data_IF_148163187688
#
_entry.id   IF_148163187688
#
_cell.length_a   1.000
_cell.length_b   1.000
_cell.length_c   1.000
_cell.angle_alpha   90.00
_cell.angle_beta   90.00
_cell.angle_gamma   90.00
#
_symmetry.space_group_name_H-M   'P 1'
#
loop_
_entity.id
_entity.type
_entity.pdbx_description
1 polymer ?
#
# COMPACT_ATOMS: atom_id res chain seq x y z
N UNK A 1 -9.75 20.57 3.98
CA UNK A 1 -9.92 18.91 3.57
C UNK A 1 -9.84 18.10 4.47
N UNK A 2 -10.70 16.99 4.91
CA UNK A 2 -11.16 16.09 5.84
C UNK A 2 -10.60 14.99 5.33
N UNK A 3 -9.83 14.60 5.98
CA UNK A 3 -9.26 13.10 6.75
C UNK A 3 -9.77 12.47 7.83
N UNK A 4 -10.38 11.19 7.40
CA UNK A 4 -11.14 10.41 8.25
C UNK A 4 -11.17 9.02 8.33
N UNK A 5 -10.35 8.18 9.18
CA UNK A 5 -10.81 6.65 9.39
C UNK A 5 -12.14 6.53 10.36
N UNK A 6 -13.07 5.82 9.21
CA UNK A 6 -14.55 5.38 9.34
C UNK A 6 -14.40 3.30 9.87
N UNK A 7 -14.81 3.06 10.90
CA UNK A 7 -15.03 1.56 11.13
C UNK A 7 -16.02 1.44 10.56
N UNK A 8 -16.20 0.46 10.00
CA UNK A 8 -16.97 0.11 8.94
C UNK A 8 -18.03 -1.00 9.41
N UNK A 9 -17.21 -1.58 10.63
CA UNK A 9 -18.26 -2.74 11.62
C UNK A 9 -18.89 -2.03 12.61
N UNK A 10 -18.40 -0.76 13.61
CA UNK A 10 -19.11 -0.35 14.32
C UNK A 10 -19.94 1.17 13.86
N UNK A 11 -19.69 1.37 12.63
CA UNK A 11 -20.67 2.54 11.55
C UNK A 11 -20.36 3.94 12.80
N UNK A 12 -18.97 4.05 13.02
CA UNK A 12 -18.42 4.74 13.86
C UNK A 12 -17.23 5.70 13.34
N UNK A 13 -16.55 7.16 13.35
CA UNK A 13 -15.80 7.74 13.16
C UNK A 13 -14.57 7.24 14.12
N UNK A 14 -13.06 6.66 13.80
CA UNK A 14 -12.50 6.46 14.72
C UNK A 14 -11.24 7.19 15.10
N UNK A 15 -11.14 8.12 14.03
CA UNK A 15 -10.14 9.18 13.74
C UNK A 15 -10.90 10.11 12.67
N UNK A 16 -10.35 11.60 13.04
CA UNK A 16 -10.31 12.47 12.26
C UNK A 16 -9.32 13.72 11.59
N UNK A 17 -8.58 14.29 10.54
CA UNK A 17 -7.67 15.04 11.07
C UNK A 17 -8.14 16.24 9.65
N UNK A 18 -8.55 17.57 9.90
CA UNK A 18 -8.73 18.42 9.46
C UNK A 18 -7.42 19.25 8.72
N UNK A 19 -7.17 19.10 7.16
CA UNK A 19 -6.00 20.10 6.86
C UNK A 19 -6.73 21.28 6.12
N UNK A 20 -5.80 22.84 6.05
CA UNK A 20 -6.07 23.18 5.07
C UNK A 20 -6.03 22.98 3.99
N UNK A 21 -6.51 23.38 3.11
CA UNK A 21 -7.29 22.43 1.61
C UNK A 21 -5.82 23.37 0.86
N UNK A 22 -5.31 24.39 0.81
CA UNK A 22 -3.53 24.77 -0.03
C UNK A 22 -2.70 23.89 0.03
N UNK A 23 -2.56 23.29 1.59
CA UNK A 23 -1.57 22.51 2.58
C UNK A 23 -2.30 20.85 2.20
N UNK A 24 -2.74 20.23 1.48
CA UNK A 24 -3.83 18.84 1.82
C UNK A 24 -2.14 18.13 1.35
N UNK A 25 -2.17 16.96 2.47
CA UNK A 25 -1.14 15.65 2.26
C UNK A 25 -2.28 14.65 2.77
N UNK A 26 -3.12 14.15 2.05
CA UNK A 26 -3.79 12.93 2.14
C UNK A 26 -2.87 11.57 3.29
N UNK A 27 -1.70 11.24 2.13
CA UNK A 27 -0.52 10.47 2.94
C UNK A 27 0.22 10.59 4.12
N UNK A 28 0.79 11.80 4.50
CA UNK A 28 1.17 12.29 5.87
C UNK A 28 -0.16 12.68 6.77
N UNK A 29 -1.61 12.85 6.60
CA UNK A 29 -2.77 12.46 7.15
C UNK A 29 -2.76 11.49 7.89
N UNK A 30 -3.08 10.09 6.64
CA UNK A 30 -2.74 9.14 6.74
C UNK A 30 -2.24 8.27 8.12
N UNK A 31 -0.57 8.72 8.12
CA UNK A 31 0.34 8.05 8.77
C UNK A 31 0.38 9.14 10.67
N UNK A 32 -0.21 9.80 10.32
CA UNK A 32 -0.56 10.59 11.58
C UNK A 32 -1.82 10.00 12.04
N UNK A 33 -2.37 9.74 11.63
CA UNK A 33 -4.03 8.78 11.90
C UNK A 33 -3.16 7.53 12.61
N UNK A 34 -2.44 6.88 11.97
CA UNK A 34 -1.83 5.84 11.84
C UNK A 34 -0.95 5.69 13.50
N UNK A 35 -0.16 6.29 13.79
CA UNK A 35 0.92 6.67 14.34
C UNK A 35 0.40 7.09 16.00
N UNK A 36 -1.16 8.11 16.09
CA UNK A 36 -1.40 8.13 17.08
C UNK A 36 -2.90 7.22 17.84
N UNK A 37 -3.47 6.38 16.52
CA UNK A 37 -4.37 5.06 17.21
C UNK A 37 -3.51 4.20 17.61
N UNK A 38 -4.50 3.95 18.78
CA UNK A 38 -4.11 3.22 20.15
C UNK A 38 -5.00 1.53 19.66
N UNK A 39 -5.64 1.47 18.47
CA UNK A 39 -5.95 0.15 17.89
C UNK A 39 -5.19 -0.61 17.07
N UNK A 40 -4.74 -1.43 17.95
CA UNK A 40 -3.97 -2.94 17.52
C UNK A 40 -4.08 -3.79 16.57
N UNK A 41 -5.30 -4.44 16.36
CA UNK A 41 -5.69 -5.06 15.45
C UNK A 41 -7.01 -4.51 14.13
N UNK A 42 -6.09 -3.86 12.86
CA UNK A 42 -7.40 -3.42 11.68
C UNK A 42 -6.51 -3.72 10.76
N UNK A 43 -7.62 -3.58 10.03
CA UNK A 43 -7.46 -3.80 8.27
C UNK A 43 -8.14 -2.29 7.88
N UNK A 44 -6.82 -1.90 7.33
CA UNK A 44 -7.41 -0.53 6.70
C UNK A 44 -7.74 -0.97 4.85
N UNK A 45 -8.87 -0.08 4.45
CA UNK A 45 -9.20 -0.40 3.10
C UNK A 45 -9.31 0.99 2.64
N UNK A 46 -8.56 1.35 2.16
CA UNK A 46 -8.36 2.26 1.14
C UNK A 46 -8.13 2.42 -0.13
N UNK A 47 -8.40 3.89 -0.85
CA UNK A 47 -8.31 4.12 -2.47
C UNK A 47 -6.85 4.09 -2.75
N UNK A 48 -6.63 4.07 -4.05
CA UNK A 48 -5.36 4.09 -4.73
C UNK A 48 -4.63 4.90 -4.21
N UNK A 49 -5.18 6.67 -4.32
CA UNK A 49 -4.33 7.91 -3.72
C UNK A 49 -3.64 7.49 -1.78
N UNK A 50 -3.86 6.42 -1.38
CA UNK A 50 -2.78 5.94 -0.59
C UNK A 50 -1.23 4.48 -0.53
N UNK A 51 -1.72 4.62 -2.06
CA UNK A 51 -0.71 3.58 -2.42
C UNK A 51 0.96 4.60 -2.04
N UNK A 52 1.41 4.13 -1.08
CA UNK A 52 2.49 4.78 -0.90
C UNK A 52 3.47 4.22 -0.42
N UNK A 53 4.86 3.54 -0.22
CA UNK A 53 5.72 2.96 0.18
C UNK A 53 5.70 3.26 1.64
N UNK A 54 5.86 4.77 2.27
CA UNK A 54 6.20 5.17 3.84
C UNK A 54 4.70 4.88 4.24
N UNK A 55 3.26 5.03 3.97
CA UNK A 55 2.05 4.46 4.43
C UNK A 55 2.17 2.95 4.31
N UNK A 56 2.67 2.12 3.46
CA UNK A 56 2.56 0.60 3.85
C UNK A 56 3.59 0.36 4.68
N UNK A 57 4.94 1.10 4.74
CA UNK A 57 5.72 0.70 5.81
C UNK A 57 5.58 1.01 7.16
N UNK A 58 4.60 2.65 7.69
CA UNK A 58 4.33 2.53 9.09
C UNK A 58 2.89 1.54 9.25
N UNK A 59 2.07 0.96 8.23
CA UNK A 59 1.51 -0.16 8.53
C UNK A 59 1.72 -1.61 8.92
N UNK A 60 2.54 -2.00 8.36
CA UNK A 60 3.08 -3.34 8.71
C UNK A 60 4.18 -3.16 9.87
N UNK A 61 4.66 -2.27 10.25
CA UNK A 61 5.54 -1.86 11.43
C UNK A 61 4.51 -1.61 13.19
N UNK A 62 3.11 -1.01 12.54
CA UNK A 62 2.12 -1.03 13.48
C UNK A 62 1.60 -2.87 13.88
N UNK A 63 1.89 -3.63 12.51
CA UNK A 63 0.58 -4.77 12.31
C UNK A 63 -0.21 -4.69 11.89
N UNK A 64 -0.56 -3.69 11.57
CA UNK A 64 -1.80 -3.54 10.91
C UNK A 64 -1.76 -3.99 9.61
N UNK A 65 -2.99 -4.45 9.40
CA UNK A 65 -3.18 -4.96 7.68
C UNK A 65 -4.02 -4.29 6.92
N UNK A 66 -3.89 -4.31 5.90
CA UNK A 66 -4.14 -3.01 4.80
C UNK A 66 -4.69 -3.84 3.46
N UNK A 67 -5.62 -3.23 3.05
CA UNK A 67 -6.06 -3.59 1.64
C UNK A 67 -6.74 -2.06 0.91
N UNK A 68 -5.25 -1.50 -0.54
CA UNK A 68 -5.49 -0.62 -0.84
C UNK A 68 -5.57 -1.34 -2.48
N UNK A 69 -6.70 -0.56 -3.27
CA UNK A 69 -6.64 -0.38 -4.54
C UNK A 69 -5.41 0.59 -5.41
N UNK A 70 -5.48 -0.68 -6.23
CA UNK A 70 -4.19 0.15 -6.99
C UNK A 70 -4.30 0.49 -8.96
N UNK A 71 -3.51 1.45 -9.36
CA UNK A 71 -3.74 1.03 -10.75
C UNK A 71 -2.88 -0.16 -11.32
N UNK A 72 -3.30 -0.79 -12.30
CA UNK A 72 -2.19 -1.98 -13.10
C UNK A 72 -1.19 -1.56 -13.88
N UNK A 73 -1.34 -0.22 -14.33
CA UNK A 73 -0.46 0.06 -15.28
C UNK A 73 0.63 1.24 -14.65
N UNK A 74 0.29 1.62 -13.28
CA UNK A 74 1.09 2.71 -12.70
C UNK A 74 1.80 2.48 -11.33
N UNK A 75 2.35 2.92 -10.68
CA UNK A 75 2.82 3.13 -9.02
C UNK A 75 3.49 1.57 -8.89
N UNK A 76 3.27 1.33 -7.83
CA UNK A 76 4.07 0.12 -7.51
C UNK A 76 3.85 -1.17 -8.01
N UNK A 77 3.40 -1.49 -8.83
CA UNK A 77 3.08 -2.20 -9.44
C UNK A 77 3.06 -2.71 -11.03
N UNK A 78 3.62 -1.23 -11.22
CA UNK A 78 3.56 -0.86 -12.49
C UNK A 78 4.60 -2.03 -13.24
N UNK A 79 6.13 -2.19 -12.09
CA UNK A 79 7.13 -2.79 -13.03
C UNK A 79 7.54 -4.38 -13.26
N UNK A 80 6.43 -4.76 -12.89
CA UNK A 80 6.56 -5.86 -12.36
C UNK A 80 5.44 -6.69 -13.73
N UNK A 81 5.03 -6.12 -14.77
CA UNK A 81 4.22 -5.97 -16.07
C UNK A 81 3.46 -7.35 -15.63
N UNK A 82 2.34 -7.45 -14.94
CA UNK A 82 1.21 -8.54 -14.61
C UNK A 82 0.57 -8.16 -16.16
N UNK A 83 0.56 -9.55 -16.67
CA UNK A 83 -0.87 -10.02 -17.46
C UNK A 83 -1.71 -9.15 -17.44
N UNK A 84 -2.79 -8.56 -18.43
CA UNK A 84 -3.48 -7.96 -18.26
C UNK A 84 -4.87 -8.62 -18.30
N UNK A 85 -6.13 -8.66 -17.68
CA UNK A 85 -7.48 -8.93 -17.85
C UNK A 85 -7.44 -10.54 -17.70
N UNK A 86 -6.51 -10.77 -16.76
CA UNK A 86 -6.93 -12.05 -15.75
C UNK A 86 -6.61 -11.55 -14.46
N UNK A 87 -7.42 -12.81 -13.81
CA UNK A 87 -7.02 -13.29 -11.79
C UNK A 87 -6.05 -13.12 -11.32
N UNK A 88 -5.45 -12.77 -10.71
CA UNK A 88 -3.97 -12.58 -10.29
C UNK A 88 -4.04 -13.00 -8.74
N UNK A 89 -3.11 -13.61 -8.01
CA UNK A 89 -2.98 -13.81 -6.71
C UNK A 89 -1.56 -14.20 -6.34
N UNK A 90 -0.90 -13.00 -6.28
CA UNK A 90 0.99 -13.52 -6.42
C UNK A 90 1.65 -12.35 -4.53
N UNK A 91 2.44 -12.84 -4.00
CA UNK A 91 3.04 -12.16 -3.58
C UNK A 91 4.20 -11.79 -4.46
N UNK A 92 4.73 -10.45 -4.02
CA UNK A 92 6.42 -9.90 -4.32
C UNK A 92 7.08 -9.30 -3.53
N UNK A 93 8.01 -9.35 -3.30
CA UNK A 93 9.01 -8.73 -2.56
C UNK A 93 9.66 -7.33 -3.40
N UNK A 94 9.58 -6.02 -2.53
CA UNK A 94 9.77 -4.89 -3.17
C UNK A 94 11.22 -4.20 -1.85
N UNK A 95 12.54 -4.52 -2.37
CA UNK A 95 13.49 -4.12 -1.77
C UNK A 95 13.68 -2.37 -1.78
N UNK A 96 13.59 -1.33 -0.64
CA UNK A 96 13.72 -0.32 -1.20
C UNK A 96 15.09 0.10 -1.02
N UNK A 97 15.86 1.46 -0.93
CA UNK A 97 16.81 2.17 -0.53
C UNK A 97 16.81 3.62 -0.69
N UNK A 98 17.56 4.36 -0.39
CA UNK A 98 17.83 5.62 -0.34
C UNK A 98 19.76 6.14 -1.00
N UNK A 99 20.11 4.41 -0.94
CA UNK A 99 21.95 4.45 -1.61
C UNK A 99 21.56 3.73 -3.37
N UNK A 100 22.44 4.77 -4.19
CA UNK A 100 22.68 4.14 -5.04
C UNK A 100 24.28 3.51 -5.06
N UNK A 101 24.59 2.61 -4.38
CA UNK A 101 25.88 1.33 -4.42
C UNK A 101 26.05 0.95 -5.91
N UNK A 102 27.04 0.43 -6.37
CA UNK A 102 27.43 -0.23 -7.52
C UNK A 102 26.82 -1.61 -7.38
N UNK A 103 26.67 -2.14 -5.92
CA UNK A 103 25.97 -3.52 -5.85
C UNK A 103 24.40 -3.49 -6.17
N UNK A 104 23.87 -1.92 -5.23
CA UNK A 104 22.34 -1.71 -5.78
C UNK A 104 21.94 -1.46 -7.51
N UNK A 105 22.98 -0.97 -8.18
CA UNK A 105 22.85 -0.62 -9.60
C UNK A 105 22.68 -2.06 -10.23
N UNK A 106 23.51 -2.42 -10.21
CA UNK A 106 23.67 -4.06 -10.76
C UNK A 106 22.71 -4.77 -10.42
N UNK A 107 21.95 -4.67 -8.66
CA UNK A 107 20.85 -5.61 -7.97
C UNK A 107 19.37 -5.04 -9.05
N UNK A 108 19.53 -3.82 -9.35
CA UNK A 108 18.09 -3.38 -9.73
C UNK A 108 18.38 -3.09 -11.84
N UNK A 109 19.23 -3.47 -12.24
CA UNK A 109 19.60 -3.88 -13.35
C UNK A 109 18.94 -5.44 -13.49
N UNK A 110 19.56 -5.99 -12.84
CA UNK A 110 18.91 -7.64 -12.99
C UNK A 110 17.55 -8.16 -12.46
N UNK A 111 16.99 -7.27 -11.50
CA UNK A 111 15.56 -7.37 -11.43
C UNK A 111 15.13 -5.59 -10.79
N UNK A 112 14.73 -4.98 -11.75
CA UNK A 112 14.22 -3.53 -11.58
C UNK A 112 12.39 -3.69 -11.10
N UNK A 113 12.17 -5.12 -11.17
CA UNK A 113 11.06 -5.01 -10.20
C UNK A 113 11.06 -4.95 -8.47
N UNK A 114 11.89 -5.36 -8.36
CA UNK A 114 12.00 -5.55 -7.12
C UNK A 114 12.88 -4.83 -5.99
N UNK A 115 14.31 -4.34 -7.04
CA UNK A 115 15.08 -3.21 -6.14
C UNK A 115 14.92 -1.96 -6.92
N UNK A 116 13.98 -0.93 -6.16
CA UNK A 116 13.62 0.00 -6.13
C UNK A 116 14.81 1.48 -5.37
N UNK A 117 14.59 2.50 -5.80
CA UNK A 117 15.63 3.51 -5.28
C UNK A 117 14.36 4.45 -5.20
N UNK A 118 14.63 5.09 -3.60
CA UNK A 118 13.67 6.31 -3.35
C UNK A 118 14.46 7.38 -3.88
N UNK A 119 14.33 8.15 -4.39
CA UNK A 119 14.80 9.86 -3.86
C UNK A 119 14.63 10.48 -3.43
N UNK A 120 15.43 11.97 -2.52
CA UNK A 120 15.24 12.63 -1.37
C UNK A 120 14.07 13.18 -1.33
N UNK A 121 13.34 13.38 -2.36
CA UNK A 121 11.84 13.72 -2.46
C UNK A 121 10.55 13.08 -2.11
N UNK A 122 11.08 11.52 -1.87
CA UNK A 122 9.50 10.37 -1.48
C UNK A 122 9.86 10.50 0.13
N UNK A 123 9.01 10.48 0.65
CA UNK A 123 8.23 10.46 2.00
C UNK A 123 8.54 8.58 2.52
N UNK A 124 9.85 8.49 3.21
CA UNK A 124 9.97 7.09 3.78
C UNK A 124 10.99 7.50 5.75
N UNK A 125 10.28 7.18 6.36
CA UNK A 125 10.37 7.24 8.03
C UNK A 125 11.73 6.33 8.02
N UNK A 126 11.73 5.49 7.53
CA UNK A 126 12.13 4.02 8.37
C UNK A 126 13.54 4.08 7.21
N UNK A 127 14.29 4.50 6.21
CA UNK A 127 15.59 4.71 5.69
C UNK A 127 15.80 5.69 5.74
N UNK A 128 16.87 6.36 6.41
CA UNK A 128 17.66 7.46 6.46
C UNK A 128 18.65 7.90 4.98
N UNK A 129 18.60 9.32 4.35
CA UNK A 129 19.42 9.44 3.72
C UNK A 129 20.65 9.17 3.51
N UNK A 130 21.65 9.24 4.92
CA UNK A 130 22.34 8.86 4.81
C UNK A 130 23.09 7.57 4.77
N UNK A 131 21.81 6.37 5.86
CA UNK A 131 22.61 4.99 5.63
C UNK A 131 22.93 4.27 4.34
N UNK A 132 23.27 3.33 4.63
CA UNK A 132 23.43 1.93 3.39
C UNK A 132 22.23 1.17 3.83
N UNK A 133 20.96 1.59 3.70
CA UNK A 133 20.10 0.43 4.34
C UNK A 133 19.21 0.28 3.47
N UNK A 134 18.64 -1.30 2.91
CA UNK A 134 17.70 -1.86 2.93
C UNK A 134 16.22 -1.78 3.44
N UNK A 135 15.42 -1.78 2.78
CA UNK A 135 14.21 -2.29 3.65
C UNK A 135 12.78 -3.19 2.75
N UNK A 136 12.79 -4.25 2.98
CA UNK A 136 12.00 -4.80 2.48
C UNK A 136 10.44 -5.25 2.46
N UNK A 137 9.68 -5.06 1.97
CA UNK A 137 7.82 -5.12 1.63
C UNK A 137 8.08 -6.29 0.61
N UNK A 138 7.44 -7.03 1.54
CA UNK A 138 6.44 -7.98 0.99
C UNK A 138 4.66 -7.80 1.00
N UNK A 139 4.58 -8.06 -0.42
CA UNK A 139 2.89 -7.21 -0.64
C UNK A 139 2.29 -8.45 -1.50
N UNK A 140 1.49 -8.96 -0.86
CA UNK A 140 0.51 -9.53 -1.89
C UNK A 140 -0.49 -8.48 -2.62
N UNK A 141 -0.32 -9.24 -4.39
CA UNK A 141 -1.26 -8.28 -5.59
C UNK A 141 -2.32 -9.18 -5.69
N UNK A 142 -3.33 -8.72 -5.65
CA UNK A 142 -5.18 -9.87 -5.93
C UNK A 142 -5.53 -8.78 -6.97
N UNK A 143 -5.69 -9.55 -8.16
CA UNK A 143 -6.79 -8.96 -8.98
C UNK A 143 -7.95 -9.67 -9.32
N UNK A 144 -8.98 -9.53 -9.40
CA UNK A 144 -10.32 -9.84 -9.69
C UNK A 144 -11.73 -9.37 -10.53
N UNK A 145 -12.24 -10.04 -11.20
CA UNK A 145 -13.11 -9.72 -12.35
C UNK A 145 -14.16 -8.69 -11.39
N UNK A 146 -14.55 -7.90 -12.15
CA UNK A 146 -15.91 -7.07 -11.44
C UNK A 146 -16.83 -6.85 -11.77
N UNK A 147 -16.64 -7.01 -13.76
CA UNK A 147 -18.10 -7.01 -14.44
C UNK A 147 -16.88 -7.53 -16.06
N UNK A 148 -17.92 -7.97 -16.71
CA UNK A 148 -17.55 -8.51 -18.18
C UNK A 148 -16.30 -7.33 -18.49
N UNK A 149 -14.87 -8.21 -18.97
CA UNK A 149 -13.74 -7.67 -19.41
C UNK A 149 -13.31 -6.15 -18.60
N UNK A 150 -13.70 -6.42 -17.06
CA UNK A 150 -13.14 -5.11 -15.61
C UNK A 150 -12.78 -5.95 -15.42
N UNK A 151 -11.48 -5.67 -14.86
CA UNK A 151 -10.66 -6.07 -13.38
C UNK A 151 -10.32 -4.86 -12.48
N UNK A 152 -10.60 -5.30 -11.27
CA UNK A 152 -9.75 -4.37 -10.17
C UNK A 152 -8.69 -5.19 -9.35
N UNK A 153 -7.34 -4.03 -9.08
CA UNK A 153 -6.40 -4.98 -8.71
C UNK A 153 -6.08 -4.22 -7.45
N UNK A 154 -5.74 -4.81 -6.43
CA UNK A 154 -5.88 -4.49 -4.59
C UNK A 154 -4.34 -4.88 -3.85
N UNK A 155 -3.40 -3.95 -3.60
CA UNK A 155 -2.23 -4.54 -2.68
C UNK A 155 -2.42 -4.92 -0.85
N UNK A 156 -2.16 -5.59 -0.59
CA UNK A 156 -2.30 -6.46 0.34
C UNK A 156 -1.30 -6.73 1.46
N UNK A 157 -1.54 -7.35 2.95
CA UNK A 157 -0.33 -7.84 3.60
C UNK A 157 -1.29 -9.19 4.27
N UNK A 158 -2.52 -8.88 3.56
CA UNK A 158 -3.04 -10.32 3.90
C UNK A 158 -2.73 -11.61 3.57
N UNK A 159 -2.24 -12.76 4.52
CA UNK A 159 -2.39 -13.97 4.37
C UNK A 159 -3.57 -14.82 3.20
N UNK A 160 -2.84 -15.70 1.98
CA UNK A 160 -4.23 -16.12 1.32
C UNK A 160 -4.91 -17.48 2.06
N UNK A 161 -4.32 -18.05 3.05
CA UNK A 161 -4.71 -19.13 3.79
C UNK A 161 -6.05 -18.18 4.53
N UNK A 162 -6.30 -17.35 5.34
CA UNK A 162 -6.66 -16.84 5.84
C UNK A 162 -8.05 -15.73 4.95
N UNK A 163 -7.73 -15.28 4.12
CA UNK A 163 -8.36 -14.13 3.08
C UNK A 163 -7.65 -14.61 1.49
N UNK A 164 -8.60 -15.83 1.35
CA UNK A 164 -8.38 -16.37 -0.23
C UNK A 164 -8.94 -14.71 -0.94
N UNK A 165 -8.65 -14.73 -2.47
CA UNK A 165 -9.17 -14.13 -3.61
C UNK A 165 -10.77 -13.64 -3.31
N UNK A 166 -11.17 -14.44 -3.21
CA UNK A 166 -12.94 -14.40 -3.31
C UNK A 166 -12.90 -13.26 -1.96
N UNK A 167 -12.61 -13.75 -0.92
CA UNK A 167 -12.74 -12.85 0.64
C UNK A 167 -12.27 -11.80 0.42
N UNK A 168 -10.98 -11.53 -0.43
CA UNK A 168 -10.72 -10.18 -0.27
C UNK A 168 -11.41 -9.65 -1.28
N UNK A 169 -11.98 -9.92 -2.36
CA UNK A 169 -13.05 -9.02 -2.90
C UNK A 169 -14.01 -8.64 -2.46
N UNK A 170 -14.75 -9.61 -1.50
CA UNK A 170 -15.97 -9.24 -0.59
C UNK A 170 -15.64 -7.85 0.21
N UNK A 171 -14.33 -8.00 1.05
CA UNK A 171 -13.45 -7.17 1.90
C UNK A 171 -13.67 -5.59 0.98
N UNK A 172 -13.39 -5.47 0.35
CA UNK A 172 -12.81 -4.56 -0.43
C UNK A 172 -14.27 -3.53 -0.92
N UNK A 173 -15.58 -4.68 -1.36
CA UNK A 173 -16.39 -4.24 -1.82
C UNK A 173 -16.94 -3.72 -0.24
N UNK A 174 -17.08 -3.75 0.82
CA UNK A 174 -17.97 -2.95 2.10
C UNK A 174 -17.66 -1.96 2.03
N UNK A 175 -16.73 -1.57 1.53
CA UNK A 175 -16.18 0.21 0.85
C UNK A 175 -17.20 0.99 0.61
N UNK A 176 -17.67 0.11 -0.01
CA UNK A 176 -19.00 0.52 -0.94
C UNK A 176 -20.21 0.95 -0.33
N UNK A 177 -20.29 0.47 0.77
CA UNK A 177 -21.92 0.27 1.37
C UNK A 177 -22.19 1.44 2.92
N UNK A 178 -21.30 2.80 2.08
CA UNK A 178 -21.25 3.44 3.35
C UNK A 178 -21.84 4.75 3.02
#
# INVERSE_FOLDING_TARGET
HINAMYDLLSRTYQDILIQKARSKNENAALVQMLERSAVSKFILIADRNYETYNGIAHMERKGWKYLIRIRDTAGIVQPFHFAPDCNLDVWKTITLTRKQTNTFKQMKKDDPARYRYLPKSSPMDYIDLHENKYLDLDIRFVRFQIAEDTYETVMTNLSADDFPSSEIKHLYNLRWGI
#
